data_IF_005249053317
#
_entry.id   IF_005249053317
#
_cell.length_a   1.000
_cell.length_b   1.000
_cell.length_c   1.000
_cell.angle_alpha   90.00
_cell.angle_beta   90.00
_cell.angle_gamma   90.00
#
_symmetry.space_group_name_H-M   'P 1'
#
loop_
_entity.id
_entity.type
_entity.pdbx_description
1 polymer ?
#
# COMPACT_ATOMS: atom_id res chain seq x y z
N UNK A 1 -28.21 16.02 9.51
CA UNK A 1 -26.73 14.64 9.51
C UNK A 1 -26.91 14.35 8.21
N UNK A 2 -25.67 14.36 7.19
CA UNK A 2 -25.96 13.47 5.71
C UNK A 2 -26.58 12.20 5.86
N UNK A 3 -26.93 11.30 5.20
CA UNK A 3 -27.08 9.96 4.66
C UNK A 3 -25.89 9.17 3.99
N UNK A 4 -25.64 8.23 4.47
CA UNK A 4 -24.12 7.49 3.84
C UNK A 4 -24.58 5.96 3.60
N UNK A 5 -24.65 5.75 2.54
CA UNK A 5 -24.73 3.96 2.07
C UNK A 5 -23.33 3.79 1.85
N UNK A 6 -23.03 2.10 2.46
CA UNK A 6 -21.84 1.46 2.54
C UNK A 6 -22.41 0.38 1.22
N UNK A 7 -21.26 0.66 0.05
CA UNK A 7 -21.28 -0.24 -1.24
C UNK A 7 -19.76 -1.62 -0.98
N UNK A 8 -20.20 -2.31 -0.67
CA UNK A 8 -19.10 -3.76 -0.82
C UNK A 8 -19.74 -4.59 -2.08
N UNK A 9 -18.48 -5.18 -2.73
CA UNK A 9 -18.70 -6.53 -3.48
C UNK A 9 -17.79 -7.62 -2.85
N UNK A 10 -18.71 -9.28 -2.52
CA UNK A 10 -17.93 -10.07 -1.94
C UNK A 10 -18.21 -11.54 -3.04
N UNK A 11 -17.00 -12.05 -2.38
CA UNK A 11 -17.18 -13.36 -2.73
C UNK A 11 -16.21 -14.33 -2.23
N UNK A 12 -16.80 -15.08 -1.43
CA UNK A 12 -16.64 -16.30 -0.13
C UNK A 12 -15.74 -15.90 0.94
N UNK A 13 -16.28 -14.76 1.25
CA UNK A 13 -16.22 -14.01 2.48
C UNK A 13 -16.63 -14.09 3.81
N UNK A 14 -17.16 -15.42 4.03
CA UNK A 14 -17.81 -16.22 5.73
C UNK A 14 -17.07 -15.83 6.67
N UNK A 15 -15.60 -16.25 6.70
CA UNK A 15 -14.50 -15.80 7.58
C UNK A 15 -14.46 -15.02 8.15
N UNK A 16 -14.70 -13.68 7.42
CA UNK A 16 -14.20 -12.03 7.34
C UNK A 16 -15.21 -10.64 7.55
N UNK A 17 -16.82 -11.13 6.40
CA UNK A 17 -17.55 -10.18 6.63
C UNK A 17 -18.37 -10.08 7.79
N UNK A 18 -18.77 -10.85 8.87
CA UNK A 18 -19.28 -9.97 10.07
C UNK A 18 -18.51 -9.05 10.83
N UNK A 19 -17.04 -9.44 10.48
CA UNK A 19 -16.42 -8.20 11.37
C UNK A 19 -16.71 -6.99 10.73
N UNK A 20 -16.72 -6.56 9.26
CA UNK A 20 -16.68 -5.15 8.29
C UNK A 20 -18.32 -4.97 8.97
N UNK A 21 -19.21 -5.68 8.41
CA UNK A 21 -20.51 -5.49 8.91
C UNK A 21 -21.05 -5.35 9.77
N UNK A 22 -20.65 -5.86 10.71
CA UNK A 22 -21.00 -5.36 12.18
C UNK A 22 -20.34 -3.83 12.87
N UNK A 23 -19.13 -3.40 12.36
CA UNK A 23 -18.83 -2.00 12.25
C UNK A 23 -19.48 -1.13 11.72
N UNK A 24 -19.92 -1.53 10.45
CA UNK A 24 -20.72 -0.73 9.71
C UNK A 24 -22.08 -0.24 9.60
N UNK A 25 -22.85 -1.05 10.48
CA UNK A 25 -24.07 -0.76 10.83
C UNK A 25 -24.11 0.44 11.99
N UNK A 26 -23.32 0.82 12.34
CA UNK A 26 -23.17 1.89 13.51
C UNK A 26 -22.91 3.19 12.67
N UNK A 27 -22.57 3.34 11.70
CA UNK A 27 -22.64 4.54 10.72
C UNK A 27 -23.02 4.94 9.21
N UNK A 28 -23.65 3.43 8.66
CA UNK A 28 -23.98 3.51 7.22
C UNK A 28 -25.32 3.67 7.73
N UNK A 29 -26.18 4.18 6.98
CA UNK A 29 -27.37 4.68 7.10
C UNK A 29 -28.55 3.40 6.24
N UNK A 30 -27.61 2.76 5.47
CA UNK A 30 -27.65 1.63 4.00
C UNK A 30 -26.24 0.79 3.71
N UNK A 31 -26.89 0.16 3.71
CA UNK A 31 -25.70 -1.33 3.44
C UNK A 31 -26.50 -2.12 2.11
N UNK A 32 -25.30 -1.76 0.80
CA UNK A 32 -25.29 -2.57 -0.19
C UNK A 32 -24.50 -3.50 -0.57
N UNK A 33 -24.81 -4.89 -0.69
CA UNK A 33 -23.92 -5.96 -1.29
C UNK A 33 -23.68 -6.30 -2.51
N UNK A 34 -23.29 -6.60 -3.58
CA UNK A 34 -23.08 -7.14 -4.09
C UNK A 34 -22.62 -8.37 -4.29
N UNK A 35 -23.28 -9.58 -4.54
CA UNK A 35 -22.39 -11.02 -4.32
C UNK A 35 -22.35 -10.84 -5.55
N UNK A 36 -20.72 -11.41 -6.08
CA UNK A 36 -20.10 -11.91 -7.29
C UNK A 36 -19.83 -13.18 -7.80
N UNK A 37 -20.97 -13.73 -6.74
CA UNK A 37 -20.79 -15.38 -7.27
C UNK A 37 -20.40 -16.57 -6.04
N UNK A 38 -20.87 -16.28 -4.34
CA UNK A 38 -20.39 -16.67 -3.51
C UNK A 38 -20.93 -18.47 -3.24
N UNK A 39 -20.17 -19.10 -2.94
CA UNK A 39 -20.76 -20.52 -2.68
C UNK A 39 -20.68 -21.10 -1.43
N UNK A 40 -20.14 -20.30 -0.22
CA UNK A 40 -20.19 -20.30 1.38
C UNK A 40 -21.67 -19.80 1.88
N UNK A 41 -20.94 -19.08 3.16
CA UNK A 41 -22.45 -18.52 3.86
C UNK A 41 -22.16 -17.21 3.87
N UNK A 42 -21.32 -16.54 2.95
CA UNK A 42 -21.32 -15.43 2.41
C UNK A 42 -22.40 -14.45 2.44
N UNK A 43 -23.32 -14.91 1.52
CA UNK A 43 -25.15 -14.13 1.45
C UNK A 43 -26.16 -14.50 2.39
N UNK A 44 -25.68 -15.65 3.25
CA UNK A 44 -26.26 -15.90 4.33
C UNK A 44 -26.16 -15.09 5.48
N UNK A 45 -25.01 -14.67 5.75
CA UNK A 45 -24.20 -13.50 6.86
C UNK A 45 -24.70 -12.13 6.50
N UNK A 46 -24.53 -11.81 5.23
CA UNK A 46 -24.98 -10.80 4.56
C UNK A 46 -26.41 -9.88 4.86
N UNK A 47 -27.53 -11.15 5.13
CA UNK A 47 -28.82 -11.13 5.30
C UNK A 47 -28.99 -11.05 6.63
N UNK A 48 -28.54 -10.60 7.44
CA UNK A 48 -28.54 -10.50 8.77
C UNK A 48 -27.89 -9.02 8.84
N UNK A 49 -27.93 -8.41 8.11
CA UNK A 49 -27.34 -7.03 8.10
C UNK A 49 -27.76 -5.88 6.96
N UNK A 50 -28.48 -6.64 6.09
CA UNK A 50 -28.99 -5.82 4.94
C UNK A 50 -29.88 -6.56 4.13
N UNK A 51 -31.33 -6.26 3.70
CA UNK A 51 -31.75 -6.44 2.37
C UNK A 51 -31.88 -6.55 1.21
N UNK A 52 -30.96 -5.51 1.50
CA UNK A 52 -29.91 -4.66 -0.01
C UNK A 52 -28.61 -5.89 -0.76
N UNK A 53 -29.33 -6.98 -1.29
CA UNK A 53 -28.52 -7.89 -1.70
C UNK A 53 -29.00 -8.20 -2.64
N UNK A 54 -27.64 -8.35 -3.92
CA UNK A 54 -27.58 -8.15 -5.27
C UNK A 54 -26.70 -9.18 -6.13
N UNK A 55 -27.31 -9.93 -6.81
CA UNK A 55 -26.50 -10.91 -7.50
C UNK A 55 -25.56 -10.45 -8.60
N UNK A 56 -24.64 -10.16 -8.89
CA UNK A 56 -23.81 -9.77 -10.04
C UNK A 56 -22.90 -10.87 -10.47
N UNK A 57 -22.93 -11.46 -11.73
CA UNK A 57 -22.38 -12.33 -12.12
C UNK A 57 -21.00 -12.04 -12.41
N UNK A 58 -19.95 -12.48 -12.01
CA UNK A 58 -18.77 -12.39 -11.91
C UNK A 58 -18.38 -12.55 -13.67
N UNK A 59 -17.08 -11.28 -14.40
CA UNK A 59 -17.09 -11.38 -15.66
C UNK A 59 -15.32 -10.94 -15.67
N UNK A 60 -14.80 -10.70 -14.49
CA UNK A 60 -13.35 -10.45 -14.20
C UNK A 60 -13.18 -9.28 -14.33
N UNK A 61 -14.10 -8.20 -13.94
CA UNK A 61 -14.02 -6.94 -13.77
C UNK A 61 -14.15 -6.39 -12.65
N UNK A 62 -13.49 -6.22 -11.96
CA UNK A 62 -14.00 -5.44 -10.62
C UNK A 62 -14.79 -3.88 -10.50
N UNK A 63 -14.11 -3.41 -11.69
CA UNK A 63 -14.86 -1.95 -11.82
C UNK A 63 -16.52 -2.32 -11.92
N UNK A 64 -16.76 -2.63 -13.18
CA UNK A 64 -17.79 -3.32 -13.33
C UNK A 64 -19.07 -3.31 -12.19
N UNK A 65 -18.25 -4.50 -11.69
CA UNK A 65 -18.90 -5.19 -10.41
C UNK A 65 -19.35 -4.00 -9.34
N UNK A 66 -18.05 -3.14 -9.09
CA UNK A 66 -18.88 -1.69 -8.16
C UNK A 66 -19.19 -0.37 -8.69
N UNK A 67 -18.75 -0.97 -10.05
CA UNK A 67 -20.16 0.38 -10.18
C UNK A 67 -21.08 -0.28 -10.19
N UNK A 68 -21.86 -1.05 -10.71
CA UNK A 68 -23.42 -2.05 -10.81
C UNK A 68 -23.58 -1.79 -9.21
N UNK A 69 -22.83 -1.62 -8.22
CA UNK A 69 -23.70 -1.58 -6.40
C UNK A 69 -23.64 0.03 -6.53
N UNK A 70 -22.44 0.72 -6.99
CA UNK A 70 -23.03 2.42 -6.57
C UNK A 70 -23.90 2.70 -7.40
N UNK A 71 -24.22 2.02 -8.32
CA UNK A 71 -25.66 2.45 -9.39
C UNK A 71 -27.01 2.58 -8.64
N UNK A 72 -27.05 1.56 -7.39
CA UNK A 72 -27.87 1.28 -6.34
C UNK A 72 -28.01 2.28 -4.93
N UNK A 73 -27.26 3.48 -5.30
CA UNK A 73 -27.08 4.27 -3.73
C UNK A 73 -28.08 5.23 -4.16
N UNK A 74 -28.74 5.27 -2.56
CA UNK A 74 -30.14 6.39 -2.95
C UNK A 74 -29.83 7.34 -1.67
N UNK A 75 -28.79 8.01 -1.13
CA UNK A 75 -28.05 8.43 -0.07
C UNK A 75 -27.17 9.70 -1.16
N UNK A 76 -26.51 10.80 -0.21
CA UNK A 76 -26.31 11.66 -0.24
C UNK A 76 -24.68 11.51 -0.85
N UNK A 77 -24.32 10.56 0.17
CA UNK A 77 -22.73 9.99 0.02
C UNK A 77 -22.72 8.27 0.02
N UNK A 78 -21.68 7.85 -0.57
CA UNK A 78 -21.46 6.47 -0.46
C UNK A 78 -20.06 6.42 -0.48
N UNK A 79 -19.44 5.50 0.50
CA UNK A 79 -18.42 4.99 0.98
C UNK A 79 -18.12 3.30 0.64
N UNK A 80 -17.30 3.01 0.18
CA UNK A 80 -17.16 1.29 0.31
C UNK A 80 -15.61 0.63 0.86
N UNK A 81 -15.90 -0.63 1.19
CA UNK A 81 -15.18 -0.83 2.13
C UNK A 81 -14.91 -2.54 1.30
N UNK A 82 -13.57 -3.32 1.61
CA UNK A 82 -13.69 -4.61 0.97
C UNK A 82 -14.00 -5.51 2.26
N UNK A 83 -14.31 -6.75 2.32
CA UNK A 83 -14.96 -7.77 3.21
C UNK A 83 -13.95 -8.08 4.47
N UNK A 84 -12.53 -7.42 3.95
CA UNK A 84 -11.81 -8.07 4.90
C UNK A 84 -10.90 -6.73 5.27
N UNK A 85 -11.67 -5.19 5.42
CA UNK A 85 -11.19 -4.78 5.73
C UNK A 85 -11.89 -3.90 7.48
N UNK A 86 -10.87 -3.55 7.93
CA UNK A 86 -11.38 -3.14 10.06
C UNK A 86 -11.63 -1.56 9.43
N UNK A 87 -12.84 -1.46 10.04
CA UNK A 87 -12.81 0.17 11.04
C UNK A 87 -12.97 0.21 12.58
N UNK A 88 -11.51 0.53 12.95
CA UNK A 88 -11.42 0.71 13.86
C UNK A 88 -12.33 1.47 14.99
N UNK A 89 -12.66 1.58 16.11
CA UNK A 89 -13.77 2.28 17.15
C UNK A 89 -13.78 3.83 16.88
N UNK A 90 -12.43 4.01 17.22
CA UNK A 90 -11.88 5.40 17.10
C UNK A 90 -12.16 5.92 15.44
N UNK A 91 -12.19 4.67 14.62
CA UNK A 91 -12.90 5.58 13.31
C UNK A 91 -14.04 5.92 13.33
N UNK A 92 -15.03 4.67 13.88
CA UNK A 92 -16.87 5.03 13.53
C UNK A 92 -16.86 5.59 14.58
N UNK A 93 -15.97 6.63 15.38
CA UNK A 93 -16.65 7.58 16.28
C UNK A 93 -16.33 8.84 15.39
N UNK A 94 -15.26 8.75 14.60
CA UNK A 94 -14.51 10.09 14.01
C UNK A 94 -16.08 9.92 12.12
N UNK A 95 -16.03 9.02 11.67
CA UNK A 95 -16.87 8.62 11.06
C UNK A 95 -18.54 9.86 11.18
N UNK A 96 -18.64 9.37 12.26
CA UNK A 96 -20.38 9.71 12.90
C UNK A 96 -20.18 11.01 13.21
N UNK A 97 -18.81 11.99 13.56
CA UNK A 97 -18.75 13.71 13.88
C UNK A 97 -18.40 13.91 11.88
N UNK A 98 -17.96 13.26 11.26
CA UNK A 98 -17.40 13.46 10.25
C UNK A 98 -19.31 13.86 9.32
N UNK A 99 -20.37 13.03 9.19
CA UNK A 99 -21.06 12.87 8.59
C UNK A 99 -21.83 14.40 9.14
N UNK A 100 -21.68 14.82 10.46
CA UNK A 100 -22.00 15.86 10.81
C UNK A 100 -21.15 17.40 10.04
N UNK A 101 -20.35 17.18 9.98
CA UNK A 101 -19.33 17.90 9.02
C UNK A 101 -19.92 18.42 8.11
N UNK A 102 -20.06 16.93 7.17
CA UNK A 102 -20.77 16.96 6.23
C UNK A 102 -22.02 17.38 5.48
N UNK A 103 -22.70 17.62 6.04
CA UNK A 103 -24.08 18.70 6.23
C UNK A 103 -23.94 19.59 6.19
N UNK A 104 -22.53 20.36 6.31
CA UNK A 104 -22.65 22.06 5.99
C UNK A 104 -21.64 22.53 5.14
N UNK A 105 -21.68 23.47 4.28
CA UNK A 105 -21.10 24.38 3.26
C UNK A 105 -19.88 24.86 3.56
N UNK A 106 -19.43 24.50 2.72
CA UNK A 106 -19.06 23.98 1.66
C UNK A 106 -19.00 22.42 1.62
N UNK A 107 -19.37 21.35 1.07
CA UNK A 107 -19.45 20.11 1.22
C UNK A 107 -18.03 19.69 0.23
N UNK A 108 -17.36 18.56 0.86
CA UNK A 108 -16.66 18.44 -0.15
C UNK A 108 -17.15 16.84 -1.30
N UNK A 109 -16.57 16.99 -1.88
CA UNK A 109 -17.00 16.14 -3.19
C UNK A 109 -16.38 14.25 -3.25
N UNK A 110 -15.22 14.37 -2.30
CA UNK A 110 -14.60 13.46 -1.91
C UNK A 110 -13.89 13.72 -0.41
N UNK A 111 -13.68 12.27 0.22
CA UNK A 111 -13.40 12.17 1.26
C UNK A 111 -12.11 11.06 1.58
N UNK A 112 -11.24 11.72 1.59
CA UNK A 112 -9.44 10.79 1.08
C UNK A 112 -9.51 10.38 3.05
N UNK A 113 -9.68 9.00 3.24
CA UNK A 113 -9.37 8.52 4.34
C UNK A 113 -8.07 7.44 4.20
N UNK A 114 -7.02 7.63 5.38
CA UNK A 114 -5.56 6.20 5.54
C UNK A 114 -5.75 5.31 5.56
N UNK A 115 -5.39 4.45 4.31
CA UNK A 115 -6.03 2.86 4.47
C UNK A 115 -4.56 2.30 5.18
N UNK A 116 -4.78 1.40 6.08
CA UNK A 116 -3.14 0.69 6.49
C UNK A 116 -4.13 -1.19 6.28
N UNK A 117 -2.76 -0.93 4.95
CA UNK A 117 -2.63 -2.10 4.39
C UNK A 117 -1.41 -2.86 4.56
N UNK A 118 -0.45 -2.64 6.20
CA UNK A 118 0.73 -3.52 6.43
C UNK A 118 0.73 -3.16 7.75
N UNK A 119 1.02 -4.01 8.57
CA UNK A 119 1.44 -4.08 9.65
C UNK A 119 2.96 -5.16 10.56
N UNK A 120 3.31 -4.09 11.03
CA UNK A 120 4.46 -4.40 11.89
C UNK A 120 3.79 -5.86 12.94
N UNK A 121 5.19 -6.44 13.48
CA UNK A 121 4.14 -7.67 14.48
C UNK A 121 3.60 -6.77 15.69
N UNK A 122 4.61 -6.21 15.93
CA UNK A 122 3.52 -5.18 17.16
C UNK A 122 2.42 -4.72 16.95
N UNK A 123 1.26 -4.92 15.53
CA UNK A 123 0.55 -4.06 15.30
C UNK A 123 0.71 -2.78 14.52
N UNK A 124 1.89 -2.23 14.64
CA UNK A 124 1.88 -0.90 14.14
C UNK A 124 1.81 -0.98 13.12
N UNK A 125 1.93 0.09 12.24
CA UNK A 125 1.19 0.27 10.98
C UNK A 125 2.68 0.48 10.14
N UNK A 126 2.68 -0.57 8.96
CA UNK A 126 4.03 -0.57 7.89
C UNK A 126 4.29 -0.53 7.05
N UNK A 127 2.71 -0.30 6.26
CA UNK A 127 2.66 0.40 5.16
C UNK A 127 1.07 1.17 4.81
N UNK A 128 0.90 2.04 4.94
CA UNK A 128 0.08 2.93 4.46
C UNK A 128 -0.11 4.00 3.22
N UNK A 129 -1.36 4.21 2.54
CA UNK A 129 -1.43 5.37 2.01
C UNK A 129 -3.39 5.84 1.60
N UNK A 130 -3.40 7.06 1.43
CA UNK A 130 -4.68 7.62 0.91
C UNK A 130 -5.49 7.13 0.08
N UNK A 131 -6.81 7.02 0.03
CA UNK A 131 -8.02 6.46 -0.29
C UNK A 131 -8.74 7.10 -0.28
N UNK A 132 -9.58 7.19 -1.42
CA UNK A 132 -10.67 7.78 -1.64
C UNK A 132 -12.18 6.94 -1.38
N UNK A 133 -12.90 7.20 -0.06
CA UNK A 133 -13.07 6.55 0.65
C UNK A 133 -14.99 6.68 0.77
N UNK A 134 -15.00 8.58 1.07
CA UNK A 134 -16.34 8.75 0.74
C UNK A 134 -16.73 9.58 -0.66
N UNK A 135 -17.43 9.62 -1.11
CA UNK A 135 -17.86 10.06 -2.18
C UNK A 135 -19.23 10.58 -2.31
N UNK A 136 -19.63 11.78 -2.95
CA UNK A 136 -20.50 12.24 -2.88
C UNK A 136 -21.41 11.72 -4.78
N UNK A 137 -22.89 11.25 -3.84
CA UNK A 137 -23.30 10.71 -4.94
C UNK A 137 -23.68 11.52 -6.07
N UNK A 138 -23.91 12.78 -5.93
CA UNK A 138 -24.38 13.63 -7.19
C UNK A 138 -23.35 14.04 -8.22
N UNK A 139 -21.98 13.60 -7.68
CA UNK A 139 -20.88 13.34 -8.78
C UNK A 139 -20.77 12.76 -9.46
N UNK A 140 -21.88 11.34 -9.59
CA UNK A 140 -21.32 10.53 -10.44
C UNK A 140 -19.37 10.20 -10.54
N UNK A 141 -19.00 9.75 -9.37
CA UNK A 141 -17.94 9.20 -9.88
C UNK A 141 -18.09 7.31 -10.43
N UNK A 142 -17.00 7.10 -10.73
CA UNK A 142 -16.82 5.37 -11.49
C UNK A 142 -15.59 5.03 -11.29
N UNK A 143 -15.91 3.53 -10.59
CA UNK A 143 -14.63 3.40 -11.22
C UNK A 143 -13.73 2.38 -12.35
N UNK A 144 -12.90 2.67 -12.53
CA UNK A 144 -11.78 2.17 -14.05
C UNK A 144 -11.17 1.23 -13.48
N UNK A 145 -10.94 0.24 -14.52
CA UNK A 145 -9.91 -0.80 -14.36
C UNK A 145 -10.51 -2.20 -14.07
N UNK A 146 -10.38 -2.92 -14.86
CA UNK A 146 -10.83 -3.90 -14.68
C UNK A 146 -10.44 -4.90 -13.55
N UNK A 147 -8.80 -4.93 -12.98
CA UNK A 147 -8.56 -4.94 -11.91
C UNK A 147 -7.44 -3.79 -11.22
N UNK A 148 -7.06 -3.32 -9.78
CA UNK A 148 -6.43 -2.15 -9.67
C UNK A 148 -7.07 -1.22 -9.85
N UNK A 149 -8.57 -1.71 -9.49
CA UNK A 149 -9.69 -0.55 -10.39
C UNK A 149 -9.22 0.89 -8.93
N UNK A 150 -9.44 2.18 -9.78
CA UNK A 150 -9.55 3.46 -9.24
C UNK A 150 -10.52 4.28 -9.08
N UNK A 151 -10.78 4.83 -8.62
CA UNK A 151 -11.58 6.19 -8.80
C UNK A 151 -10.86 7.33 -8.63
N UNK A 152 -10.84 8.48 -9.92
CA UNK A 152 -10.04 9.34 -10.01
C UNK A 152 -11.12 10.84 -9.32
N UNK A 153 -10.10 10.83 -8.43
CA UNK A 153 -10.74 11.48 -7.17
C UNK A 153 -10.98 13.62 -7.93
N UNK A 154 -11.73 13.80 -7.78
CA UNK A 154 -12.12 15.49 -8.55
C UNK A 154 -12.82 16.43 -7.53
N UNK A 155 -12.60 17.53 -7.69
CA UNK A 155 -13.55 18.78 -7.33
C UNK A 155 -12.89 19.27 -5.75
N UNK A 156 -13.53 18.97 -4.89
CA UNK A 156 -13.03 19.39 -3.60
C UNK A 156 -12.85 18.10 -2.77
N UNK A 157 -11.62 18.07 -2.08
CA UNK A 157 -10.97 16.81 -1.43
C UNK A 157 -10.76 17.40 -0.31
N UNK A 158 -11.42 16.44 0.53
CA UNK A 158 -11.05 16.82 2.26
C UNK A 158 -10.07 15.54 2.58
N UNK A 159 -9.04 15.78 3.21
CA UNK A 159 -8.31 14.68 4.28
C UNK A 159 -8.71 14.62 5.38
N UNK A 160 -9.01 13.30 5.58
CA UNK A 160 -9.38 13.11 6.79
C UNK A 160 -8.35 11.83 7.67
N UNK A 161 -8.37 12.05 8.87
CA UNK A 161 -6.90 11.35 9.71
C UNK A 161 -7.62 10.21 10.10
N UNK A 162 -9.24 9.47 9.61
CA UNK A 162 -9.73 8.32 9.76
C UNK A 162 -8.92 7.28 9.34
N UNK A 163 -8.74 6.35 9.62
CA UNK A 163 -7.97 5.08 9.49
C UNK A 163 -9.07 3.99 9.18
N UNK A 164 -8.78 3.12 7.87
CA UNK A 164 -9.24 1.91 7.65
C UNK A 164 -8.24 0.99 7.62
N UNK A 165 -8.37 -0.41 8.20
CA UNK A 165 -7.05 -1.55 7.93
C UNK A 165 -7.67 -2.42 7.20
N UNK A 166 -6.78 -2.81 6.15
CA UNK A 166 -6.86 -4.14 5.72
C UNK A 166 -6.56 -5.00 6.14
N UNK A 167 -7.29 -6.42 6.97
CA UNK A 167 -6.68 -7.13 7.75
C UNK A 167 -6.66 -8.58 6.86
N UNK A 168 -6.12 -9.22 6.14
CA UNK A 168 -6.57 -10.10 5.34
C UNK A 168 -6.21 -11.93 6.55
N UNK A 169 -7.07 -12.55 6.04
CA UNK A 169 -7.13 -13.83 7.29
C UNK A 169 -5.93 -14.40 6.94
N UNK A 170 -5.32 -15.41 7.82
CA UNK A 170 -3.71 -16.18 7.72
C UNK A 170 -3.95 -16.88 6.27
N UNK A 171 -5.26 -17.41 6.02
CA UNK A 171 -5.86 -18.87 4.86
C UNK A 171 -5.51 -17.69 3.49
N UNK A 172 -5.74 -16.64 3.56
CA UNK A 172 -5.83 -16.18 2.17
C UNK A 172 -4.41 -15.29 2.13
N UNK A 173 -3.40 -15.52 2.45
CA UNK A 173 -1.66 -15.12 2.00
C UNK A 173 -1.05 -15.73 0.65
N UNK A 174 -1.96 -16.44 0.05
CA UNK A 174 -0.95 -17.43 -1.60
C UNK A 174 -1.57 -16.05 -2.11
N UNK A 175 -0.64 -16.25 -2.75
CA UNK A 175 -0.20 -15.27 -4.37
C UNK A 175 -1.91 -16.01 -5.08
N UNK A 176 -2.27 -15.17 -5.30
CA UNK A 176 -3.38 -15.30 -6.63
C UNK A 176 -3.30 -15.26 -7.88
N UNK A 177 -3.12 -16.01 -8.71
CA UNK A 177 -2.57 -15.31 -10.23
C UNK A 177 -3.84 -15.05 -10.91
N UNK A 178 -4.99 -14.58 -10.43
CA UNK A 178 -6.14 -14.18 -11.26
C UNK A 178 -6.03 -13.06 -11.72
N UNK A 179 -5.76 -11.77 -10.56
CA UNK A 179 -4.94 -10.42 -10.94
C UNK A 179 -3.82 -10.11 -12.58
N UNK A 180 -3.04 -11.23 -12.42
CA UNK A 180 -2.21 -11.60 -13.98
C UNK A 180 -2.98 -12.17 -15.10
N UNK A 181 -3.62 -13.25 -14.70
CA UNK A 181 -4.72 -14.01 -15.83
C UNK A 181 -5.55 -13.08 -16.50
N UNK A 182 -6.08 -11.97 -15.43
CA UNK A 182 -7.03 -10.52 -16.13
C UNK A 182 -6.43 -10.09 -17.25
N UNK A 183 -5.03 -9.48 -16.59
CA UNK A 183 -4.27 -8.56 -17.42
C UNK A 183 -3.73 -9.50 -18.75
N UNK A 184 -3.81 -10.61 -18.69
CA UNK A 184 -2.59 -11.43 -19.95
C UNK A 184 -4.05 -12.09 -20.81
N UNK A 185 -5.72 -11.78 -19.96
CA UNK A 185 -6.69 -12.13 -21.08
C UNK A 185 -7.16 -10.28 -21.53
N UNK A 186 -7.18 -9.34 -20.95
CA UNK A 186 -7.33 -8.28 -21.72
C UNK A 186 -5.75 -7.83 -22.51
N UNK A 187 -4.63 -8.38 -22.90
CA UNK A 187 -3.72 -8.13 -23.48
C UNK A 187 -4.10 -9.27 -24.88
N UNK A 188 -4.53 -10.32 -24.74
CA UNK A 188 -5.33 -11.07 -25.68
C UNK A 188 -6.30 -11.10 -26.34
N UNK A 189 -7.01 -9.82 -25.47
CA UNK A 189 -8.73 -9.11 -26.50
C UNK A 189 -8.12 -8.04 -27.17
N UNK A 190 -7.02 -7.47 -27.18
CA UNK A 190 -6.07 -6.64 -27.83
C UNK A 190 -6.33 -5.29 -27.31
N UNK A 191 -6.70 -5.52 -25.56
CA UNK A 191 -6.70 -4.49 -25.01
C UNK A 191 -5.54 -3.91 -25.03
N UNK A 192 -5.41 -2.29 -24.82
CA UNK A 192 -3.98 -1.02 -24.93
C UNK A 192 -4.58 -0.79 -23.38
N UNK A 193 -3.08 -1.40 -22.30
CA UNK A 193 -3.26 -1.30 -21.14
C UNK A 193 -2.65 0.24 -20.69
N UNK A 194 -3.60 1.02 -20.11
CA UNK A 194 -3.03 2.47 -19.93
C UNK A 194 -1.84 2.80 -18.90
N UNK A 195 -1.74 4.02 -18.91
CA UNK A 195 0.13 4.37 -17.45
C UNK A 195 -0.72 3.38 -16.69
N UNK A 196 -1.39 3.25 -15.80
CA UNK A 196 -2.07 2.91 -14.46
C UNK A 196 -2.06 1.30 -14.57
N UNK A 197 -2.62 0.90 -15.51
CA UNK A 197 -2.71 -0.08 -15.93
C UNK A 197 -1.01 -1.24 -15.92
N UNK A 198 -0.75 -0.78 -17.06
CA UNK A 198 0.95 -1.03 -17.57
C UNK A 198 1.74 -1.15 -16.06
N UNK A 199 1.69 0.02 -15.34
CA UNK A 199 2.30 -0.50 -13.89
C UNK A 199 2.00 -1.36 -13.16
N UNK A 200 0.57 -1.62 -12.60
CA UNK A 200 0.10 -3.03 -12.25
C UNK A 200 0.28 -4.07 -12.30
N UNK A 201 0.37 -4.48 -14.24
CA UNK A 201 0.61 -5.36 -14.61
C UNK A 201 2.35 -6.02 -14.78
N UNK A 202 3.05 -4.60 -14.47
CA UNK A 202 4.78 -5.36 -14.12
C UNK A 202 4.88 -5.66 -12.95
N UNK A 203 3.71 -4.87 -11.96
CA UNK A 203 4.23 -4.99 -10.52
C UNK A 203 3.53 -7.22 -10.32
N UNK A 204 2.05 -7.12 -10.77
CA UNK A 204 2.03 -8.69 -11.35
C UNK A 204 3.17 -9.74 -12.14
N UNK A 205 3.85 -9.35 -12.69
CA UNK A 205 4.84 -10.05 -13.37
C UNK A 205 6.30 -10.16 -12.83
N UNK A 206 6.63 -9.25 -11.84
CA UNK A 206 7.36 -9.05 -10.51
C UNK A 206 6.84 -10.02 -9.57
N UNK A 207 5.60 -10.11 -8.71
CA UNK A 207 5.21 -10.86 -8.05
C UNK A 207 5.30 -12.60 -8.51
N UNK A 208 4.82 -12.55 -9.79
CA UNK A 208 5.32 -14.28 -10.12
C UNK A 208 6.66 -14.34 -10.86
N UNK A 209 7.53 -13.22 -10.57
CA UNK A 209 9.25 -13.67 -10.79
C UNK A 209 9.32 -13.46 -12.19
N UNK A 210 8.74 -12.99 -12.97
CA UNK A 210 8.66 -12.61 -14.79
C UNK A 210 9.38 -11.47 -14.99
N UNK A 211 10.72 -11.79 -14.71
CA UNK A 211 11.46 -10.02 -14.57
C UNK A 211 11.78 -9.80 -16.16
N UNK A 212 12.06 -10.94 -17.14
CA UNK A 212 11.98 -10.30 -18.47
C UNK A 212 11.33 -10.03 -19.18
N UNK A 213 9.47 -10.19 -18.94
CA UNK A 213 8.52 -10.18 -19.41
C UNK A 213 8.62 -8.26 -18.67
N UNK A 214 8.32 -8.12 -17.13
CA UNK A 214 7.79 -7.00 -16.47
C UNK A 214 8.82 -5.54 -17.00
N UNK A 215 10.40 -5.87 -17.02
CA UNK A 215 10.98 -5.07 -17.59
C UNK A 215 10.70 -4.61 -18.24
N UNK A 216 10.38 -5.13 -19.72
CA UNK A 216 10.25 -4.18 -21.19
C UNK A 216 8.79 -3.34 -20.91
N UNK A 217 7.77 -3.95 -20.05
CA UNK A 217 6.52 -2.92 -19.53
C UNK A 217 6.93 -1.78 -18.60
N UNK A 218 7.99 -1.74 -17.96
CA UNK A 218 8.33 -0.70 -17.36
C UNK A 218 8.85 0.67 -17.85
N UNK A 219 9.53 0.16 -18.66
CA UNK A 219 10.78 0.85 -19.42
C UNK A 219 9.84 1.64 -20.90
N UNK A 220 8.70 0.83 -20.86
CA UNK A 220 7.59 1.76 -21.73
C UNK A 220 6.79 2.64 -20.96
N UNK A 221 6.48 2.08 -19.30
CA UNK A 221 5.25 3.20 -18.95
C UNK A 221 6.34 4.44 -18.29
N UNK A 222 7.48 3.83 -18.28
CA UNK A 222 8.18 5.32 -17.28
C UNK A 222 8.98 6.38 -18.50
N UNK A 223 8.68 5.89 -19.53
CA UNK A 223 8.84 6.71 -21.01
C UNK A 223 7.10 7.15 -21.56
N UNK A 224 6.35 6.91 -21.16
CA UNK A 224 4.90 7.89 -21.07
C UNK A 224 4.90 8.72 -20.65
N UNK A 225 4.47 9.89 -21.06
CA UNK A 225 4.03 11.47 -20.97
C UNK A 225 3.53 11.37 -19.52
N UNK A 226 2.24 10.40 -19.69
CA UNK A 226 1.21 10.24 -18.80
C UNK A 226 1.92 9.55 -17.67
N UNK A 227 0.92 9.27 -16.91
CA UNK A 227 1.12 8.31 -15.23
C UNK A 227 1.42 9.30 -14.00
N UNK A 228 1.16 8.72 -13.18
CA UNK A 228 1.16 9.45 -11.94
C UNK A 228 2.41 9.34 -11.63
N UNK A 229 3.29 10.48 -10.70
CA UNK A 229 4.52 11.01 -10.30
C UNK A 229 4.96 10.03 -9.53
N UNK A 230 4.11 9.33 -8.25
CA UNK A 230 4.12 8.20 -7.47
C UNK A 230 4.48 7.11 -7.86
N UNK A 231 4.00 6.45 -8.86
CA UNK A 231 3.78 4.98 -9.84
C UNK A 231 5.32 5.47 -10.56
N UNK A 232 5.69 6.35 -11.29
CA UNK A 232 6.89 6.37 -11.81
C UNK A 232 7.90 6.20 -10.86
N UNK A 233 8.00 7.13 -9.55
CA UNK A 233 9.01 6.60 -8.58
C UNK A 233 9.30 5.18 -8.28
N UNK A 234 8.21 4.92 -8.12
CA UNK A 234 7.82 3.39 -7.92
C UNK A 234 8.33 2.30 -8.97
N UNK A 235 8.58 2.53 -9.70
CA UNK A 235 8.59 1.98 -11.19
C UNK A 235 9.94 1.87 -11.56
N UNK A 236 10.51 3.15 -11.02
CA UNK A 236 12.10 3.09 -11.26
C UNK A 236 12.33 1.67 -9.88
N UNK A 237 12.33 1.76 -8.74
CA UNK A 237 12.20 0.55 -8.01
C UNK A 237 12.49 -0.49 -8.34
N UNK A 238 11.10 -0.42 -8.79
CA UNK A 238 10.61 -2.61 -9.62
C UNK A 238 11.83 -2.15 -10.82
N UNK A 239 12.30 -1.55 -11.48
CA UNK A 239 12.87 -2.18 -12.60
C UNK A 239 14.45 -1.72 -11.80
N UNK A 240 14.77 -1.18 -10.91
CA UNK A 240 15.74 -1.59 -10.18
C UNK A 240 16.32 -3.04 -10.43
N UNK A 241 15.31 -3.79 -9.90
CA UNK A 241 14.76 -4.69 -8.72
C UNK A 241 14.94 -5.83 -9.84
N UNK A 242 14.26 -5.90 -11.22
CA UNK A 242 14.34 -6.63 -12.37
C UNK A 242 15.54 -6.52 -12.91
N UNK A 243 16.68 -5.84 -13.31
CA UNK A 243 17.53 -5.53 -13.67
C UNK A 243 18.52 -6.03 -12.34
N UNK A 244 18.60 -6.18 -11.24
CA UNK A 244 19.52 -6.99 -9.95
C UNK A 244 19.46 -8.43 -10.01
N UNK A 245 17.59 -9.07 -11.11
CA UNK A 245 17.13 -10.54 -10.98
C UNK A 245 18.07 -11.03 -12.23
N UNK A 246 18.15 -10.14 -12.69
CA UNK A 246 18.55 -10.26 -14.56
C UNK A 246 20.10 -10.04 -14.62
N UNK A 247 21.10 -10.01 -12.99
CA UNK A 247 22.61 -9.58 -12.82
C UNK A 247 22.57 -8.20 -13.75
N UNK A 248 22.32 -7.51 -14.14
CA UNK A 248 22.44 -6.22 -14.76
C UNK A 248 22.74 -4.92 -13.33
N UNK A 249 23.99 -4.85 -12.63
CA UNK A 249 23.95 -4.14 -11.49
C UNK A 249 24.47 -2.78 -12.14
N UNK A 250 24.40 -2.32 -13.39
CA UNK A 250 24.63 -1.04 -13.71
C UNK A 250 23.41 -0.14 -14.33
N UNK A 251 22.25 -1.10 -14.99
CA UNK A 251 21.07 -0.87 -15.20
C UNK A 251 20.64 -0.62 -14.07
N UNK A 252 20.60 -1.51 -12.53
CA UNK A 252 19.77 -1.49 -11.83
C UNK A 252 20.43 0.24 -10.97
N UNK A 253 21.05 0.48 -10.85
CA UNK A 253 21.77 1.67 -10.50
C UNK A 253 21.26 2.94 -11.28
N UNK A 254 21.32 2.69 -12.47
CA UNK A 254 20.65 3.87 -13.30
C UNK A 254 19.35 3.76 -13.23
N UNK A 255 18.37 2.98 -12.78
CA UNK A 255 17.17 3.04 -12.84
C UNK A 255 16.62 3.43 -11.19
N UNK A 256 17.77 3.18 -10.18
CA UNK A 256 17.55 4.01 -9.43
C UNK A 256 17.23 5.89 -9.00
N UNK A 257 18.29 6.05 -9.84
CA UNK A 257 18.55 7.35 -10.46
C UNK A 257 17.21 8.28 -10.98
N UNK A 258 17.36 7.02 -11.74
CA UNK A 258 16.08 8.20 -12.84
C UNK A 258 14.63 8.26 -11.99
N UNK A 259 14.79 7.52 -11.14
CA UNK A 259 13.58 8.07 -9.55
C UNK A 259 13.70 9.94 -9.89
N UNK A 260 14.68 10.70 -9.61
CA UNK A 260 14.86 11.21 -8.86
C UNK A 260 14.24 12.82 -10.35
N UNK A 261 13.93 12.45 -11.37
CA UNK A 261 13.75 12.75 -12.39
C UNK A 261 12.16 13.10 -12.57
N UNK A 262 11.54 12.46 -10.95
CA UNK A 262 9.92 12.43 -10.92
C UNK A 262 9.65 13.04 -8.85
N UNK A 263 10.40 12.95 -8.34
CA UNK A 263 10.75 13.54 -7.58
C UNK A 263 12.12 13.50 -6.84
N UNK A 264 12.10 14.23 -5.77
CA UNK A 264 13.50 14.34 -4.50
C UNK A 264 13.90 12.99 -3.80
N UNK A 265 15.05 12.83 -3.60
CA UNK A 265 15.26 11.77 -2.95
C UNK A 265 14.26 11.11 -1.91
N UNK A 266 13.72 9.54 -1.81
CA UNK A 266 13.23 9.47 -1.02
C UNK A 266 13.34 8.28 -0.11
N UNK A 267 13.25 7.99 1.19
CA UNK A 267 14.06 7.47 2.42
C UNK A 267 13.84 5.95 1.81
N UNK A 268 13.03 5.44 0.71
CA UNK A 268 13.07 4.39 -0.07
C UNK A 268 13.74 4.11 -1.27
N UNK A 269 13.95 5.32 -1.97
CA UNK A 269 15.01 5.24 -2.94
C UNK A 269 16.38 5.41 -2.77
N UNK A 270 16.75 6.10 -1.55
CA UNK A 270 18.06 6.37 -0.83
C UNK A 270 18.76 5.30 0.02
N UNK A 271 17.58 4.38 0.76
CA UNK A 271 17.66 2.87 1.17
C UNK A 271 18.15 1.85 -0.01
N UNK A 272 17.55 1.80 -0.87
CA UNK A 272 17.70 0.88 -1.90
C UNK A 272 19.09 1.17 -2.82
N UNK A 273 19.52 2.51 -2.75
CA UNK A 273 20.79 2.98 -3.58
C UNK A 273 22.03 2.38 -2.18
N UNK A 274 21.58 2.45 -1.29
CA UNK A 274 22.52 2.53 0.27
C UNK A 274 22.71 0.92 -0.18
N UNK A 275 21.88 0.12 0.05
CA UNK A 275 21.71 -1.07 -0.24
C UNK A 275 22.77 -1.75 -1.59
N UNK A 276 22.54 -1.40 -2.62
CA UNK A 276 22.57 -1.51 -3.77
C UNK A 276 24.68 -0.81 -3.44
N UNK A 277 25.30 0.55 -2.87
CA UNK A 277 26.28 0.23 -2.68
C UNK A 277 26.88 -0.33 -1.71
N UNK A 278 26.52 -0.85 -0.85
CA UNK A 278 26.58 -1.70 0.56
C UNK A 278 27.17 -3.12 -0.42
N UNK A 279 26.69 -3.37 -0.95
CA UNK A 279 26.81 -4.87 -1.80
C UNK A 279 28.12 -4.44 -2.85
N UNK A 280 28.20 -3.67 -3.55
CA UNK A 280 29.38 -3.21 -3.96
C UNK A 280 30.63 -2.90 -3.23
N UNK A 281 30.79 -3.00 -1.83
CA UNK A 281 32.19 -2.83 -1.06
C UNK A 281 32.32 -1.24 -0.97
N UNK A 282 31.26 -0.35 -1.69
CA UNK A 282 31.38 1.04 -1.41
C UNK A 282 30.73 1.74 0.05
N UNK A 283 31.08 1.28 0.86
CA UNK A 283 30.59 1.65 1.98
C UNK A 283 30.26 2.75 2.45
N UNK A 284 31.65 3.78 2.39
CA UNK A 284 31.28 5.09 2.57
C UNK A 284 30.22 5.77 1.74
N UNK A 285 30.03 5.66 0.47
CA UNK A 285 28.81 5.92 -0.07
C UNK A 285 27.47 5.39 0.31
N UNK A 286 27.41 4.26 0.82
CA UNK A 286 25.91 3.19 1.14
C UNK A 286 25.83 4.28 2.91
N UNK A 287 26.70 4.73 3.54
CA UNK A 287 26.43 5.87 4.51
C UNK A 287 25.73 6.69 4.02
N UNK A 288 26.65 7.72 3.49
CA UNK A 288 25.60 9.19 2.88
C UNK A 288 24.22 8.47 2.82
N UNK A 289 23.99 7.45 1.56
CA UNK A 289 22.80 7.59 1.17
C UNK A 289 21.32 6.52 2.39
N UNK A 290 21.89 6.23 3.50
CA UNK A 290 21.42 5.81 4.63
C UNK A 290 21.14 6.91 5.81
N UNK A 291 21.95 8.17 5.52
CA UNK A 291 21.76 9.20 6.51
C UNK A 291 21.34 10.30 5.67
N UNK A 292 21.20 10.14 4.28
CA UNK A 292 20.39 11.03 3.76
C UNK A 292 19.06 10.23 3.80
N UNK A 293 18.48 9.34 3.60
CA UNK A 293 16.83 8.58 4.06
C UNK A 293 16.49 9.11 5.33
N UNK A 294 17.56 9.05 6.11
CA UNK A 294 17.27 9.63 7.88
C UNK A 294 16.51 11.22 8.08
N UNK A 295 16.61 11.62 6.63
CA UNK A 295 16.34 13.13 6.48
C UNK A 295 14.71 13.18 5.85
N UNK A 296 14.37 12.54 5.48
CA UNK A 296 13.35 12.55 5.07
C UNK A 296 12.12 12.05 6.01
N UNK A 297 10.81 12.63 5.51
CA UNK A 297 9.52 12.15 6.74
C UNK A 297 8.73 12.12 5.61
N UNK A 298 7.74 11.18 6.25
CA UNK A 298 5.75 10.71 5.22
C UNK A 298 5.10 11.53 5.41
N UNK A 299 5.32 12.76 6.04
CA UNK A 299 4.51 14.27 5.95
C UNK A 299 4.71 14.76 4.55
N UNK A 300 5.81 14.78 4.35
CA UNK A 300 6.80 15.42 2.77
C UNK A 300 6.15 14.91 1.52
N UNK A 301 5.17 13.70 1.68
CA UNK A 301 4.86 12.76 0.62
C UNK A 301 3.02 12.24 0.72
N UNK A 302 2.49 13.47 1.50
CA UNK A 302 1.28 12.99 1.33
C UNK A 302 -0.07 12.26 0.82
N UNK A 303 0.54 11.85 -0.65
CA UNK A 303 -0.25 11.38 -1.47
C UNK A 303 0.58 9.93 -1.73
N UNK A 304 1.83 9.65 -1.13
CA UNK A 304 2.85 8.50 -1.38
C UNK A 304 2.31 7.38 -0.71
N UNK A 305 2.35 6.43 -1.22
CA UNK A 305 2.82 4.93 -0.56
C UNK A 305 4.35 5.03 0.14
N UNK A 306 3.67 5.24 1.76
CA UNK A 306 4.42 5.18 2.94
C UNK A 306 4.65 3.39 3.69
N UNK A 307 5.87 3.26 3.51
CA UNK A 307 6.96 2.38 3.75
C UNK A 307 7.58 2.18 5.10
N UNK A 308 6.73 2.31 6.65
CA UNK A 308 7.38 2.77 7.57
C UNK A 308 9.13 2.82 7.99
N UNK A 309 9.09 1.77 7.65
CA UNK A 309 10.42 1.34 7.82
C UNK A 309 11.73 1.79 7.10
N UNK A 310 11.53 2.33 6.12
CA UNK A 310 12.33 2.75 5.21
C UNK A 310 13.04 4.67 5.63
N UNK A 311 11.90 5.19 6.88
CA UNK A 311 12.20 6.37 7.52
C UNK A 311 12.85 6.61 8.62
N UNK A 312 13.25 5.32 9.91
CA UNK A 312 14.08 5.01 10.36
C UNK A 312 14.71 3.87 10.91
N UNK A 313 13.93 2.49 10.87
CA UNK A 313 14.47 1.14 11.46
C UNK A 313 15.50 0.70 10.23
N UNK A 314 15.29 1.10 8.54
CA UNK A 314 16.07 0.33 7.66
C UNK A 314 17.30 1.03 7.63
N UNK A 315 17.47 2.38 7.43
CA UNK A 315 18.64 3.32 7.23
C UNK A 315 19.45 2.89 8.93
N UNK A 316 18.95 3.20 9.94
CA UNK A 316 19.59 2.84 11.10
C UNK A 316 20.47 1.64 11.17
N UNK A 317 19.77 0.41 10.96
CA UNK A 317 20.51 -0.79 11.44
C UNK A 317 21.67 -1.18 10.42
N UNK A 318 21.10 -0.25 8.70
CA UNK A 318 22.38 -0.47 7.78
C UNK A 318 23.59 0.27 8.18
N UNK A 319 23.30 1.41 8.97
CA UNK A 319 24.52 2.24 9.28
C UNK A 319 25.02 1.60 10.20
N UNK A 320 24.35 0.96 10.87
CA UNK A 320 25.44 0.04 12.28
C UNK A 320 26.11 -0.85 11.56
N UNK A 321 25.61 -2.00 10.62
CA UNK A 321 26.48 -2.47 9.74
C UNK A 321 27.46 -1.95 8.72
N UNK A 322 27.29 -0.77 8.44
CA UNK A 322 28.23 -0.28 7.78
C UNK A 322 29.49 0.38 8.55
N UNK A 323 29.38 1.18 9.82
CA UNK A 323 30.08 1.48 10.69
C UNK A 323 31.01 0.03 11.27
N UNK A 324 30.52 -0.78 11.44
CA UNK A 324 30.90 -1.77 11.59
C UNK A 324 31.87 -2.31 10.87
N UNK A 325 31.45 -2.35 9.90
CA UNK A 325 32.49 -3.04 8.23
C UNK A 325 33.78 -1.92 8.21
N UNK A 326 33.47 -0.85 8.75
CA UNK A 326 34.36 0.72 8.76
C UNK A 326 35.52 0.34 10.11
N UNK A 327 35.27 -0.38 10.60
CA UNK A 327 36.08 -0.57 11.97
C UNK A 327 35.46 0.71 13.39
N UNK A 328 34.31 1.41 12.44
CA UNK A 328 34.04 2.34 13.55
C UNK A 328 33.01 2.15 14.52
N UNK A 329 33.61 1.03 15.78
CA UNK A 329 32.69 0.29 16.91
C UNK A 329 31.54 1.45 17.62
N UNK A 330 32.56 2.31 17.88
CA UNK A 330 31.47 3.44 18.84
C UNK A 330 30.42 3.72 17.92
N UNK A 331 30.54 4.47 17.07
CA UNK A 331 29.08 4.99 15.38
C UNK A 331 28.16 3.80 15.26
N UNK A 332 28.80 2.81 15.20
CA UNK A 332 28.13 1.39 14.98
C UNK A 332 27.16 0.96 16.50
N UNK A 333 28.00 0.63 17.96
CA UNK A 333 27.18 0.46 18.39
C UNK A 333 25.67 1.74 19.08
N UNK A 334 26.30 3.03 18.26
CA UNK A 334 25.50 4.13 18.41
C UNK A 334 23.99 3.98 17.58
N UNK A 335 24.30 3.55 16.61
CA UNK A 335 23.45 3.22 15.31
C UNK A 335 22.52 1.88 16.05
N UNK A 336 23.46 1.41 16.73
CA UNK A 336 22.49 -0.15 16.91
C UNK A 336 21.28 0.20 18.32
N UNK A 337 21.86 1.13 19.24
CA UNK A 337 21.14 1.78 20.38
C UNK A 337 19.77 2.05 20.22
N UNK A 338 20.08 3.14 18.77
CA UNK A 338 19.11 3.92 18.13
C UNK A 338 18.18 2.78 17.79
N UNK A 339 18.69 1.81 16.52
CA UNK A 339 17.39 1.14 16.09
C UNK A 339 16.99 -0.07 17.25
N UNK A 340 17.45 -0.22 18.63
CA UNK A 340 16.56 -1.14 19.36
C UNK A 340 15.86 -0.13 20.32
N UNK A 341 15.84 0.82 20.63
CA UNK A 341 14.99 1.88 20.39
C UNK A 341 13.42 1.60 19.93
N UNK A 342 13.42 1.39 18.34
CA UNK A 342 12.29 1.54 17.78
C UNK A 342 11.77 -0.12 18.09
N UNK A 343 12.81 -0.55 17.68
CA UNK A 343 12.01 -2.30 17.59
C UNK A 343 13.65 -3.42 18.72
N UNK A 344 12.70 -3.37 20.20
CA UNK A 344 13.98 -3.91 20.60
C UNK A 344 13.64 -5.48 20.51
N UNK A 345 12.66 -6.01 20.09
CA UNK A 345 12.72 -7.42 19.86
C UNK A 345 12.74 -7.70 18.43
N UNK A 346 13.18 -6.93 17.79
CA UNK A 346 13.83 -7.60 15.94
C UNK A 346 14.85 -8.44 16.10
N UNK A 347 14.31 -9.40 15.25
CA UNK A 347 15.70 -10.63 15.23
C UNK A 347 17.10 -9.78 14.91
N UNK A 348 16.83 -8.56 14.07
CA UNK A 348 17.81 -8.26 14.00
C UNK A 348 19.16 -7.25 14.19
N UNK A 349 18.59 -6.57 15.22
CA UNK A 349 18.40 -5.95 16.74
C UNK A 349 18.95 -7.20 17.89
N UNK A 350 18.21 -8.16 18.05
CA UNK A 350 18.93 -9.25 19.21
C UNK A 350 20.34 -10.02 18.54
N UNK A 351 20.58 -10.00 17.64
CA UNK A 351 21.70 -10.20 17.08
C UNK A 351 22.86 -9.31 16.88
N UNK A 352 22.56 -8.53 16.80
CA UNK A 352 23.24 -7.16 17.02
C UNK A 352 23.58 -7.28 18.45
N UNK A 353 23.06 -7.48 19.11
CA UNK A 353 23.00 -7.55 20.81
C UNK A 353 24.17 -8.31 21.11
N UNK A 354 23.95 -9.29 20.61
CA UNK A 354 24.78 -10.77 20.88
C UNK A 354 25.93 -10.37 20.29
N UNK A 355 26.44 -9.87 19.05
CA UNK A 355 27.35 -9.55 18.40
C UNK A 355 28.44 -8.18 19.38
N UNK A 356 27.80 -7.05 19.95
CA UNK A 356 28.41 -6.36 20.78
C UNK A 356 28.87 -6.62 22.06
N UNK A 357 28.08 -7.32 22.39
CA UNK A 357 28.33 -7.69 24.19
C UNK A 357 29.81 -8.84 23.38
N UNK A 358 29.56 -9.80 22.64
CA UNK A 358 30.99 -10.75 22.48
C UNK A 358 32.01 -10.00 22.34
N UNK A 359 32.27 -8.90 21.74
CA UNK A 359 33.49 -7.82 21.19
C UNK A 359 33.73 -7.20 22.34
N UNK A 360 32.57 -6.79 23.49
CA UNK A 360 32.37 -5.75 24.64
C UNK A 360 33.85 -6.89 25.81
N UNK A 361 32.83 -7.94 25.56
CA UNK A 361 34.22 -8.77 26.64
C UNK A 361 35.82 -9.22 26.40
N UNK A 362 35.77 -9.40 24.83
CA UNK A 362 36.61 -9.63 24.02
C UNK A 362 37.76 -8.60 24.49
N UNK A 363 37.44 -6.64 24.49
CA UNK A 363 37.99 -5.67 24.83
C UNK A 363 38.35 -5.33 26.25
N UNK A 364 37.74 -6.02 27.16
CA UNK A 364 37.45 -6.24 28.71
C UNK A 364 38.82 -7.59 29.30
N UNK A 365 39.01 -8.03 28.24
CA UNK A 365 40.11 -9.65 28.70
C UNK A 365 41.86 -8.80 27.91
N UNK A 366 41.59 -8.35 27.18
CA UNK A 366 43.09 -7.76 27.00
C UNK A 366 43.48 -6.13 27.42
#
# INVERSE_FOLDING_TARGET
MIRLSLCMIVKNEEAVLTRVLTSAIQFADEILVADTGSTDRTVEISRQYTKHIYHYPWNDDFAAARNFICEKVSTEYWMWLDADDIVPAESITAILKLKETLSKSPQPDVVMMKYVAGFQPDGTSAFTYNRERILRTDRHFRWKGRVHEAIAPRGRILYSPIQIEHRKPASALTHSDRNLKIYETMLADGELLDPRHQYYYARELIDHKQYEKARPVLEHFLNEPAGWYENKTDACLLLARCHEMLRNTAASQLSLFQSFLYDRPRAKTCCEIGRLKLSLGEISQAVFWYQLALKDRPEYHPNAFIEADYYDFIPLIQLCVCYDRMGNYDKALYYHKETKKIRPDSPAVLTNEKYFQTISSNHKTN
#
